data_IF_516928251489
#
_entry.id   IF_516928251489
#
_cell.length_a   1.000
_cell.length_b   1.000
_cell.length_c   1.000
_cell.angle_alpha   90.00
_cell.angle_beta   90.00
_cell.angle_gamma   90.00
#
_symmetry.space_group_name_H-M   'P 1'
#
loop_
_entity.id
_entity.type
_entity.pdbx_description
1 polymer ?
#
# COMPACT_ATOMS: atom_id res chain seq x y z
N UNK A 1 -0.70 18.55 -15.41
CA UNK A 1 -1.36 18.43 -14.80
C UNK A 1 -2.47 17.36 -14.66
N UNK A 2 -2.37 16.76 -13.26
CA UNK A 2 -3.83 15.58 -13.81
C UNK A 2 -4.67 16.39 -12.95
N UNK A 3 -6.14 16.45 -13.50
CA UNK A 3 -7.36 16.58 -13.10
C UNK A 3 -8.11 16.03 -11.92
N UNK A 4 -9.10 16.51 -11.20
CA UNK A 4 -9.92 16.40 -9.96
C UNK A 4 -9.78 14.52 -10.64
N UNK A 5 -9.25 13.52 -9.35
CA UNK A 5 -9.56 12.42 -9.17
C UNK A 5 -10.78 11.95 -8.61
N UNK A 6 -12.21 11.40 -9.37
CA UNK A 6 -13.11 10.23 -8.38
C UNK A 6 -13.01 9.16 -9.10
N UNK A 7 -13.10 8.28 -7.88
CA UNK A 7 -13.94 7.01 -7.94
C UNK A 7 -14.92 6.42 -8.47
N UNK A 8 -15.65 5.31 -8.76
CA UNK A 8 -16.46 5.37 -9.28
C UNK A 8 -17.84 5.79 -8.53
N UNK A 9 -17.76 6.06 -7.11
CA UNK A 9 -18.90 7.02 -6.68
C UNK A 9 -19.14 8.60 -6.58
N UNK A 10 -18.15 8.36 -7.56
CA UNK A 10 -18.35 9.92 -7.74
C UNK A 10 -17.10 10.83 -6.58
N UNK A 11 -16.83 10.18 -5.30
CA UNK A 11 -16.13 10.84 -4.35
C UNK A 11 -14.83 11.02 -5.11
N UNK A 12 -13.82 12.39 -4.60
CA UNK A 12 -13.02 12.56 -4.73
C UNK A 12 -11.44 11.77 -4.11
N UNK A 13 -10.63 11.86 -5.08
CA UNK A 13 -9.23 11.33 -4.05
C UNK A 13 -8.69 11.97 -4.20
N UNK A 14 -8.04 12.46 -2.66
CA UNK A 14 -6.95 13.66 -2.76
C UNK A 14 -5.76 12.85 -2.70
N UNK A 15 -4.41 13.59 -3.82
CA UNK A 15 -3.08 13.39 -3.89
C UNK A 15 -2.24 14.40 -3.82
N UNK A 16 -1.32 14.20 -4.14
CA UNK A 16 0.09 14.94 -4.42
C UNK A 16 0.86 14.02 -5.44
N UNK A 17 0.95 14.67 -6.53
CA UNK A 17 2.17 14.51 -7.45
C UNK A 17 3.10 15.24 -7.50
N UNK A 18 4.26 14.30 -7.49
CA UNK A 18 5.55 14.61 -7.35
C UNK A 18 6.05 14.79 -9.08
N UNK A 19 6.66 15.35 -9.71
CA UNK A 19 6.78 15.33 -11.36
C UNK A 19 8.32 14.62 -11.23
N UNK A 20 8.96 13.61 -11.72
CA UNK A 20 10.43 13.15 -12.13
C UNK A 20 10.97 13.90 -13.36
N UNK A 21 11.87 13.31 -14.12
CA UNK A 21 12.33 13.05 -15.49
C UNK A 21 11.59 13.26 -16.18
N UNK A 22 11.12 13.89 -17.30
CA UNK A 22 10.31 13.58 -17.84
C UNK A 22 10.54 12.45 -19.31
N UNK A 23 11.49 12.18 -19.34
CA UNK A 23 12.43 10.79 -19.66
C UNK A 23 11.87 9.21 -19.17
N UNK A 24 11.20 9.23 -18.24
CA UNK A 24 10.81 8.39 -16.91
C UNK A 24 9.19 8.21 -17.26
N UNK A 25 8.86 6.81 -17.87
CA UNK A 25 7.82 6.97 -18.03
C UNK A 25 7.02 6.02 -16.74
N UNK A 26 7.79 5.76 -16.00
CA UNK A 26 7.29 5.20 -14.71
C UNK A 26 6.18 6.51 -13.77
N UNK A 27 5.86 5.71 -13.25
CA UNK A 27 4.74 6.22 -11.96
C UNK A 27 4.69 5.50 -10.30
N UNK A 28 5.10 5.85 -9.83
CA UNK A 28 5.20 5.09 -8.33
C UNK A 28 3.99 5.73 -7.70
N UNK A 29 3.19 4.55 -7.33
CA UNK A 29 1.88 5.02 -6.80
C UNK A 29 2.18 4.49 -5.55
N UNK A 30 1.62 5.57 -4.37
CA UNK A 30 2.06 4.94 -2.92
C UNK A 30 0.73 4.96 -2.44
N UNK A 31 0.41 3.73 -1.52
CA UNK A 31 -0.92 3.45 -0.75
C UNK A 31 -0.33 3.69 0.87
N UNK A 32 -1.17 4.39 1.69
CA UNK A 32 -0.85 3.95 3.19
C UNK A 32 -1.53 2.93 3.56
N UNK A 33 -1.34 2.77 4.94
CA UNK A 33 -2.10 1.58 5.63
C UNK A 33 -3.45 1.97 6.89
N UNK A 34 -4.11 1.37 7.73
CA UNK A 34 -4.98 1.48 8.12
C UNK A 34 -5.33 2.69 9.00
N UNK A 35 -6.22 3.55 8.84
CA UNK A 35 -6.02 4.70 9.35
C UNK A 35 -5.10 5.60 8.64
N UNK A 36 -4.44 5.40 7.75
CA UNK A 36 -3.18 6.63 7.52
C UNK A 36 -4.04 7.54 6.41
N UNK A 37 -2.81 8.01 5.86
CA UNK A 37 -3.37 8.98 4.69
C UNK A 37 -2.06 9.43 3.99
N UNK A 38 -2.00 10.38 3.01
CA UNK A 38 -1.18 10.47 1.78
C UNK A 38 -0.17 11.10 2.65
N UNK A 39 -0.01 11.65 3.61
CA UNK A 39 1.07 12.71 4.37
C UNK A 39 1.34 12.15 5.41
N UNK A 40 0.71 10.74 5.67
CA UNK A 40 1.92 9.95 6.78
C UNK A 40 3.51 9.96 6.49
N UNK A 41 4.22 10.19 7.31
CA UNK A 41 5.51 10.19 7.42
C UNK A 41 6.55 9.15 6.95
N UNK A 42 6.28 7.93 6.44
CA UNK A 42 6.67 6.91 5.33
C UNK A 42 6.16 7.33 4.24
N UNK A 43 4.96 7.37 3.81
CA UNK A 43 4.82 7.88 2.50
C UNK A 43 5.32 9.21 2.00
N UNK A 44 5.44 9.87 2.72
CA UNK A 44 5.91 11.30 2.09
C UNK A 44 7.88 11.30 2.14
N UNK A 45 7.88 10.78 3.32
CA UNK A 45 9.76 10.33 2.96
C UNK A 45 9.79 9.48 1.49
N UNK A 46 9.42 8.22 1.32
CA UNK A 46 9.38 7.52 0.14
C UNK A 46 9.15 8.35 -1.08
N UNK A 47 8.11 8.72 -1.17
CA UNK A 47 7.41 9.64 -2.44
C UNK A 47 8.63 10.94 -2.61
N UNK A 48 9.24 11.71 -1.63
CA UNK A 48 10.27 12.64 -2.35
C UNK A 48 11.22 12.13 -2.50
N UNK A 49 11.99 11.61 -1.52
CA UNK A 49 12.91 10.92 -1.96
C UNK A 49 13.61 10.03 -3.41
N UNK A 50 11.95 9.11 -3.81
CA UNK A 50 11.97 8.62 -5.18
C UNK A 50 12.18 9.76 -6.25
N UNK A 51 11.51 10.88 -5.90
CA UNK A 51 10.61 11.77 -6.86
C UNK A 51 12.11 12.40 -7.13
N UNK A 52 13.16 12.88 -5.87
CA UNK A 52 14.75 12.80 -6.10
C UNK A 52 15.66 12.35 -6.69
N UNK A 53 15.30 10.98 -7.35
CA UNK A 53 15.67 10.04 -7.97
C UNK A 53 15.46 10.13 -9.69
N UNK A 54 14.64 11.07 -9.95
CA UNK A 54 14.24 11.64 -11.15
C UNK A 54 12.96 10.74 -11.53
N UNK A 55 12.38 9.70 -10.83
CA UNK A 55 10.59 9.07 -10.93
C UNK A 55 10.01 10.01 -10.75
N UNK A 56 8.76 9.60 -11.31
CA UNK A 56 7.47 10.53 -11.11
C UNK A 56 6.38 9.51 -10.23
N UNK A 57 6.28 10.29 -8.95
CA UNK A 57 5.39 9.36 -7.92
C UNK A 57 3.84 10.42 -7.73
N UNK A 58 3.03 9.39 -7.25
CA UNK A 58 1.86 9.86 -6.72
C UNK A 58 1.08 9.37 -5.61
N UNK A 59 1.30 10.02 -4.34
CA UNK A 59 0.76 9.64 -3.14
C UNK A 59 -0.24 10.18 -3.10
N UNK A 60 -1.31 9.19 -2.35
CA UNK A 60 -2.91 9.65 -2.29
C UNK A 60 -3.57 9.11 -0.87
N UNK A 61 -4.66 9.42 -0.62
CA UNK A 61 -5.55 9.05 0.39
C UNK A 61 -6.61 8.69 -0.32
N UNK A 62 -6.64 7.04 0.31
CA UNK A 62 -7.80 6.04 0.07
C UNK A 62 -9.06 6.83 0.29
N UNK A 63 -10.66 6.84 -0.27
CA UNK A 63 -11.28 7.48 0.10
C UNK A 63 -12.06 7.16 1.38
N UNK A 64 -12.47 8.01 2.25
CA UNK A 64 -12.65 7.90 3.97
C UNK A 64 -11.67 8.31 4.50
N UNK A 65 -10.46 8.29 3.55
CA UNK A 65 -9.14 8.75 4.62
C UNK A 65 -8.41 10.14 3.88
N UNK A 66 -8.04 10.99 5.41
CA UNK A 66 -7.04 12.05 4.91
C UNK A 66 -7.95 13.24 4.49
N UNK A 67 -7.74 13.78 3.37
CA UNK A 67 -8.53 14.90 2.81
C UNK A 67 -9.72 13.97 1.74
N UNK A 68 -9.53 12.79 1.19
CA UNK A 68 -10.10 12.19 0.50
C UNK A 68 -11.51 12.33 0.48
N UNK A 69 -12.66 12.36 0.02
CA UNK A 69 -14.23 12.61 0.17
C UNK A 69 -14.52 10.67 0.61
N UNK A 70 -15.55 10.67 1.21
CA UNK A 70 -16.28 9.23 1.57
C UNK A 70 -16.03 9.11 3.02
N UNK A 71 -16.66 8.33 3.74
CA UNK A 71 -16.76 8.22 4.98
C UNK A 71 -15.58 6.91 5.75
N UNK A 72 -14.75 7.29 6.64
CA UNK A 72 -14.10 6.42 7.47
C UNK A 72 -15.22 5.16 7.44
N UNK A 73 -15.86 4.99 7.90
CA UNK A 73 -16.71 4.14 8.52
C UNK A 73 -16.34 2.58 7.36
N UNK A 74 -16.82 3.65 5.96
CA UNK A 74 -17.32 2.64 4.55
C UNK A 74 -15.78 2.27 3.87
N UNK A 75 -14.74 2.78 4.93
CA UNK A 75 -13.07 1.89 4.44
C UNK A 75 -12.76 0.75 4.30
N UNK A 76 -12.62 -0.01 3.15
CA UNK A 76 -12.69 -1.14 3.55
C UNK A 76 -11.21 -2.27 2.45
N UNK A 77 -10.64 -2.80 2.22
CA UNK A 77 -9.86 -3.38 1.19
C UNK A 77 -10.60 -3.42 -0.11
N UNK A 78 -11.84 -3.83 0.09
CA UNK A 78 -12.26 -3.98 -1.69
C UNK A 78 -12.74 -2.49 -1.93
N UNK A 79 -13.19 -1.23 -1.22
CA UNK A 79 -13.41 0.07 -1.76
C UNK A 79 -12.04 0.69 -1.98
N UNK A 80 -11.01 0.28 -1.04
CA UNK A 80 -9.06 0.68 -1.87
C UNK A 80 -9.28 -0.09 -2.99
N UNK A 81 -9.48 -1.08 -3.35
CA UNK A 81 -8.84 -1.60 -4.54
C UNK A 81 -9.85 -0.76 -5.47
N UNK A 82 -10.89 -0.59 -5.53
CA UNK A 82 -11.28 0.20 -6.14
C UNK A 82 -10.96 2.02 -6.65
N UNK A 83 -10.68 2.23 -5.65
CA UNK A 83 -9.66 3.53 -5.57
C UNK A 83 -8.81 3.31 -6.50
N UNK A 84 -7.36 2.26 -6.27
CA UNK A 84 -6.39 1.95 -6.61
C UNK A 84 -6.53 1.57 -8.41
N UNK A 85 -7.62 1.27 -8.49
CA UNK A 85 -8.05 0.90 -10.02
C UNK A 85 -8.32 2.35 -10.78
N UNK A 86 -8.88 3.38 -10.26
CA UNK A 86 -9.35 4.71 -10.35
C UNK A 86 -7.67 5.30 -11.01
N UNK A 87 -7.23 5.07 -10.31
CA UNK A 87 -5.54 6.06 -9.85
C UNK A 87 -4.86 5.23 -10.94
N UNK A 88 -4.86 4.28 -11.27
CA UNK A 88 -4.33 3.14 -12.38
C UNK A 88 -4.62 3.74 -13.58
N UNK A 89 -6.18 3.90 -14.00
CA UNK A 89 -6.91 4.46 -14.88
C UNK A 89 -6.31 5.37 -15.40
N UNK A 90 -6.33 6.49 -14.58
CA UNK A 90 -5.62 7.52 -14.98
C UNK A 90 -4.45 8.34 -14.97
N UNK A 91 -3.56 7.04 -14.36
CA UNK A 91 -2.03 7.02 -14.59
C UNK A 91 -1.54 6.84 -16.23
N UNK A 92 -2.70 5.85 -16.54
CA UNK A 92 -2.43 4.56 -18.07
C UNK A 92 -2.56 5.81 -19.23
N UNK A 93 -3.80 6.11 -18.68
CA UNK A 93 -4.71 7.66 -20.08
C UNK A 93 -3.36 8.93 -19.72
N UNK A 94 -2.52 8.93 -18.97
CA UNK A 94 -1.60 9.83 -19.25
C UNK A 94 -0.43 9.18 -20.06
N UNK A 95 -0.37 7.71 -20.00
CA UNK A 95 1.18 7.47 -20.72
C UNK A 95 2.22 7.04 -19.40
N UNK A 96 1.25 7.09 -18.52
CA UNK A 96 2.83 6.04 -17.25
C UNK A 96 2.42 4.74 -17.33
N UNK A 97 3.72 4.15 -17.12
CA UNK A 97 3.05 2.88 -16.60
C UNK A 97 3.65 2.48 -15.00
N UNK A 98 2.66 2.15 -14.79
CA UNK A 98 2.49 1.92 -13.19
C UNK A 98 3.60 0.88 -12.46
N UNK A 99 3.78 1.34 -11.51
CA UNK A 99 4.40 0.68 -9.91
C UNK A 99 3.81 1.34 -8.69
N UNK A 100 3.23 0.28 -8.04
CA UNK A 100 2.48 0.43 -6.59
C UNK A 100 3.39 0.09 -5.44
N UNK A 101 3.48 0.92 -4.26
CA UNK A 101 3.85 0.88 -3.12
C UNK A 101 2.87 0.78 -2.23
N UNK A 102 2.34 -0.42 -0.92
CA UNK A 102 1.69 0.03 -0.10
C UNK A 102 2.24 -0.26 0.68
N UNK A 103 1.93 0.30 2.26
CA UNK A 103 2.22 0.13 3.17
C UNK A 103 0.85 -0.76 4.29
N UNK A 104 1.23 -1.81 4.84
CA UNK A 104 0.21 -2.20 6.02
C UNK A 104 -0.70 -2.38 5.10
N UNK A 105 -2.19 -2.38 5.32
CA UNK A 105 -3.46 -2.73 4.65
C UNK A 105 -2.99 -2.35 3.11
N UNK A 106 -2.37 -1.67 2.69
CA UNK A 106 -2.44 -0.83 1.35
C UNK A 106 -1.28 -1.43 0.52
N UNK A 107 -0.78 -2.33 1.15
CA UNK A 107 0.04 -3.79 0.75
C UNK A 107 -0.80 -5.10 -0.03
N UNK A 108 -2.39 -5.38 1.01
CA UNK A 108 -2.97 -6.30 0.91
C UNK A 108 -3.55 -5.81 -0.27
N UNK A 109 -4.59 -4.19 -0.69
CA UNK A 109 -5.11 -3.64 -1.82
C UNK A 109 -3.97 -3.84 -2.94
N UNK A 110 -2.38 -3.45 -2.95
CA UNK A 110 -1.65 -3.71 -4.08
C UNK A 110 -1.48 -5.41 -4.35
N UNK A 111 -1.71 -5.95 -3.87
CA UNK A 111 -1.49 -7.55 -4.13
C UNK A 111 -2.90 -8.26 -4.84
N UNK A 112 -4.00 -7.40 -3.86
CA UNK A 112 -5.33 -8.22 -4.51
C UNK A 112 -6.17 -7.06 -5.64
N UNK A 113 -5.31 -6.08 -5.56
CA UNK A 113 -5.47 -5.32 -7.36
C UNK A 113 -4.77 -6.11 -8.11
N UNK A 114 -3.33 -6.26 -8.49
CA UNK A 114 -2.50 -6.59 -9.19
C UNK A 114 -2.68 -8.19 -9.63
N UNK A 115 -3.32 -8.80 -9.10
CA UNK A 115 -4.18 -10.18 -9.29
C UNK A 115 -5.12 -10.30 -10.19
N UNK A 116 -6.19 -8.80 -10.33
CA UNK A 116 -7.21 -8.22 -10.84
C UNK A 116 -6.75 -7.44 -12.33
N UNK A 117 -5.56 -7.04 -12.06
CA UNK A 117 -5.55 -5.62 -12.80
C UNK A 117 -3.76 -5.50 -13.39
N UNK A 118 -3.63 -6.25 -15.28
CA UNK A 118 -2.06 -6.40 -14.90
C UNK A 118 -1.69 -4.86 -15.43
N UNK A 119 -1.92 -3.96 -15.38
CA UNK A 119 -0.95 -2.47 -15.13
C UNK A 119 0.16 -2.11 -14.40
N UNK A 120 -0.52 -2.55 -13.05
CA UNK A 120 0.81 -2.92 -12.19
C UNK A 120 2.12 -3.59 -12.91
N UNK A 121 3.22 -2.71 -12.63
CA UNK A 121 4.57 -3.14 -13.50
C UNK A 121 5.45 -4.18 -12.48
N UNK A 122 5.50 -3.56 -11.21
CA UNK A 122 6.15 -3.76 -10.13
C UNK A 122 5.25 -3.65 -8.87
N UNK A 123 5.47 -4.47 -7.83
CA UNK A 123 4.68 -4.30 -6.28
C UNK A 123 5.87 -4.16 -5.49
N UNK A 124 5.50 -3.05 -4.39
CA UNK A 124 6.39 -3.14 -3.21
C UNK A 124 5.61 -3.02 -2.51
N UNK A 125 5.83 -3.71 -1.30
CA UNK A 125 5.18 -4.74 0.25
C UNK A 125 5.56 -4.15 0.96
N UNK A 126 5.38 -2.68 2.47
CA UNK A 126 5.85 -1.95 3.59
C UNK A 126 5.34 -2.70 4.47
N UNK A 127 5.76 -3.56 4.95
CA UNK A 127 5.47 -4.05 6.10
C UNK A 127 3.87 -4.97 6.36
N UNK A 128 3.85 -5.01 4.92
CA UNK A 128 2.66 -5.94 4.26
C UNK A 128 1.40 -6.38 5.40
N UNK A 129 0.42 -6.78 5.18
CA UNK A 129 -0.39 -7.08 5.82
C UNK A 129 -0.65 -8.18 4.72
N UNK A 130 -0.84 -9.87 5.12
CA UNK A 130 -0.94 -10.48 4.57
C UNK A 130 -2.28 -11.85 4.91
N UNK A 131 -2.16 -11.59 6.84
CA UNK A 131 -3.46 -12.56 6.76
C UNK A 131 -4.59 -11.30 7.56
N UNK A 132 -5.46 -10.97 6.63
CA UNK A 132 -6.51 -10.11 6.68
C UNK A 132 -7.11 -10.30 8.37
N UNK A 133 -7.62 -10.95 7.79
CA UNK A 133 -8.67 -11.79 8.92
C UNK A 133 -8.14 -12.17 10.81
N UNK A 134 -7.00 -12.45 10.59
CA UNK A 134 -5.99 -12.92 12.04
C UNK A 134 -5.42 -11.21 12.18
N UNK A 135 -5.03 -10.45 11.37
CA UNK A 135 -4.73 -8.95 12.02
C UNK A 135 -6.15 -8.06 12.42
N UNK A 136 -7.55 -8.36 12.15
CA UNK A 136 -8.05 -7.39 12.28
C UNK A 136 -8.98 -8.99 13.81
N UNK A 137 -8.86 -9.65 13.57
CA UNK A 137 -9.10 -10.05 15.31
C UNK A 137 -7.65 -9.69 16.23
N UNK A 138 -6.70 -10.13 15.78
CA UNK A 138 -5.54 -9.39 16.78
C UNK A 138 -5.43 -8.23 17.20
N UNK A 139 -5.92 -7.03 16.14
CA UNK A 139 -6.13 -5.46 16.29
C UNK A 139 -7.49 -5.43 17.16
N UNK A 140 -8.68 -5.47 17.08
CA UNK A 140 -9.68 -4.97 17.01
C UNK A 140 -10.63 -6.59 17.83
N UNK A 141 -10.01 -7.71 17.83
CA UNK A 141 -11.17 -8.83 18.20
C UNK A 141 -12.21 -8.67 19.71
N UNK A 142 -11.43 -7.46 20.70
CA UNK A 142 -11.99 -7.15 21.53
C UNK A 142 -12.97 -5.59 21.32
N UNK A 143 -13.00 -5.29 20.73
CA UNK A 143 -13.77 -4.12 20.03
C UNK A 143 -15.15 -3.78 19.53
N UNK A 144 -16.43 -3.89 20.02
CA UNK A 144 -17.18 -4.33 19.38
C UNK A 144 -17.89 -3.60 17.89
N UNK A 145 -18.26 -3.82 16.77
CA UNK A 145 -18.30 -3.16 15.74
C UNK A 145 -19.36 -2.67 15.33
N UNK A 146 -19.31 -1.23 14.95
CA UNK A 146 -20.35 -0.71 14.67
C UNK A 146 -20.66 0.40 16.46
N UNK A 147 -19.97 -0.01 17.01
CA UNK A 147 -20.26 0.70 18.62
C UNK A 147 -18.65 0.77 18.56
N UNK A 148 -17.57 1.04 18.71
CA UNK A 148 -16.55 0.83 19.02
C UNK A 148 -15.32 1.21 18.13
N UNK A 149 -14.16 1.86 18.59
CA UNK A 149 -13.38 2.48 17.53
C UNK A 149 -11.69 1.37 17.72
N UNK A 150 -11.46 1.95 16.76
CA UNK A 150 -10.04 1.19 16.48
C UNK A 150 -9.53 2.08 17.50
N UNK A 151 -8.22 1.40 18.28
CA UNK A 151 -7.30 2.00 19.06
C UNK A 151 -8.20 2.88 20.27
N UNK A 152 -9.29 2.73 20.61
CA UNK A 152 -9.91 3.69 20.88
C UNK A 152 -9.95 5.28 20.42
N UNK A 153 -9.14 5.19 19.37
CA UNK A 153 -9.96 6.65 18.92
C UNK A 153 -10.82 7.23 18.23
N UNK A 154 -11.89 8.01 18.82
CA UNK A 154 -13.47 8.60 18.01
C UNK A 154 -13.00 8.68 16.49
N UNK A 155 -12.04 8.95 16.02
CA UNK A 155 -11.96 9.29 14.70
C UNK A 155 -12.01 8.33 13.76
N UNK A 156 -12.02 6.81 14.33
CA UNK A 156 -11.61 5.73 13.48
C UNK A 156 -13.04 4.84 14.33
N UNK A 157 -14.07 4.66 13.86
CA UNK A 157 -15.15 3.95 14.07
C UNK A 157 -14.87 2.60 13.23
N UNK A 158 -14.60 1.37 14.28
CA UNK A 158 -14.92 -0.26 14.23
C UNK A 158 -16.04 -0.05 12.96
N UNK A 159 -16.19 -0.43 11.57
CA UNK A 159 -17.18 -0.97 11.08
C UNK A 159 -17.40 -1.95 10.99
N UNK A 160 -18.94 -2.54 10.81
CA UNK A 160 -19.02 -3.86 10.37
C UNK A 160 -18.78 -4.75 8.77
N UNK A 161 -18.93 -3.46 8.20
CA UNK A 161 -18.20 -3.26 6.93
C UNK A 161 -16.94 -3.81 6.34
N UNK A 162 -15.93 -2.75 7.58
CA UNK A 162 -14.67 -3.25 7.38
C UNK A 162 -14.33 -4.75 8.03
N UNK A 163 -14.23 -5.46 9.18
CA UNK A 163 -14.83 -6.51 9.78
C UNK A 163 -15.58 -8.03 9.09
N UNK A 164 -16.03 -7.43 8.39
CA UNK A 164 -16.72 -8.74 7.57
C UNK A 164 -15.82 -8.77 6.31
N UNK A 165 -15.36 -7.41 5.30
CA UNK A 165 -14.16 -7.57 4.41
C UNK A 165 -12.60 -8.13 4.73
N UNK A 166 -12.28 -7.75 5.98
CA UNK A 166 -11.50 -8.67 6.18
C UNK A 166 -11.45 -10.25 6.51
N UNK A 167 -12.53 -10.29 7.43
CA UNK A 167 -13.02 -11.85 7.30
C UNK A 167 -13.17 -12.72 6.18
N UNK A 168 -14.09 -11.85 5.24
CA UNK A 168 -14.61 -12.26 3.47
C UNK A 168 -13.16 -12.92 2.71
N UNK A 169 -12.35 -11.63 3.07
CA UNK A 169 -10.32 -11.82 1.95
C UNK A 169 -9.75 -12.54 2.69
N UNK A 170 -10.05 -13.04 4.27
CA UNK A 170 -9.24 -14.37 5.15
C UNK A 170 -7.40 -13.68 4.90
N UNK A 171 -7.03 -13.58 3.31
CA UNK A 171 -5.71 -13.64 3.00
C UNK A 171 -5.20 -13.44 1.88
N UNK A 172 -4.18 -12.63 1.56
CA UNK A 172 -3.71 -12.37 0.14
C UNK A 172 -3.11 -13.78 -0.24
N UNK A 173 -2.78 -14.29 0.44
CA UNK A 173 -1.96 -15.58 -0.32
C UNK A 173 -2.23 -16.63 -1.17
N UNK A 174 -3.74 -16.61 -1.36
CA UNK A 174 -4.35 -17.44 -2.49
C UNK A 174 -4.08 -16.50 -3.67
N UNK A 175 -4.35 -15.19 -3.87
CA UNK A 175 -4.09 -13.97 -5.19
C UNK A 175 -2.59 -13.73 -5.20
N UNK A 176 -1.73 -13.99 -4.11
CA UNK A 176 -0.18 -13.76 -4.14
C UNK A 176 0.10 -14.98 -5.15
N UNK A 177 -0.18 -16.02 -4.63
CA UNK A 177 0.15 -17.05 -6.29
C UNK A 177 0.34 -17.13 -7.23
N UNK A 178 -0.76 -16.67 -7.93
CA UNK A 178 -0.61 -16.23 -9.20
C UNK A 178 0.51 -14.93 -9.66
N UNK A 179 0.94 -14.01 -9.13
CA UNK A 179 1.46 -13.09 -9.46
C UNK A 179 3.00 -13.51 -9.91
N UNK A 180 3.26 -12.81 -11.00
CA UNK A 180 4.24 -13.20 -11.44
C UNK A 180 5.19 -11.74 -12.12
N UNK A 181 5.12 -10.65 -11.47
CA UNK A 181 6.08 -9.76 -11.92
C UNK A 181 6.48 -9.44 -10.46
N UNK A 182 8.02 -8.75 -11.00
CA UNK A 182 9.04 -8.31 -9.66
C UNK A 182 8.49 -7.83 -8.38
N UNK A 183 8.43 -8.12 -7.35
CA UNK A 183 7.95 -7.91 -5.93
C UNK A 183 8.72 -7.95 -4.71
N UNK A 184 9.12 -6.47 -4.16
CA UNK A 184 9.95 -6.20 -3.35
C UNK A 184 8.81 -6.51 -2.03
N UNK A 185 9.53 -6.79 -1.17
CA UNK A 185 8.97 -6.88 0.43
C UNK A 185 10.22 -6.25 0.84
N UNK A 186 9.68 -5.02 1.98
CA UNK A 186 10.10 -4.34 3.32
C UNK A 186 9.66 -4.57 4.59
N UNK A 187 10.62 -5.13 5.45
CA UNK A 187 9.83 -5.74 6.55
C UNK A 187 10.82 -4.94 8.13
N UNK A 188 9.88 -4.59 8.89
CA UNK A 188 10.88 -4.60 10.36
C UNK A 188 11.01 -6.11 11.14
N UNK A 189 11.97 -6.49 11.46
CA UNK A 189 12.24 -7.31 12.39
C UNK A 189 11.53 -7.34 14.05
N UNK A 190 11.49 -6.37 14.31
CA UNK A 190 10.71 -6.02 15.52
C UNK A 190 9.16 -5.29 15.37
N UNK A 191 8.68 -5.38 13.76
CA UNK A 191 7.48 -5.08 13.92
C UNK A 191 5.98 -5.90 15.14
N UNK A 192 5.75 -5.06 15.52
CA UNK A 192 4.27 -5.45 16.63
C UNK A 192 3.37 -5.57 16.28
N UNK A 193 2.53 -5.03 15.02
CA UNK A 193 1.58 -5.03 14.31
C UNK A 193 1.58 -5.96 13.16
N UNK A 194 2.31 -6.85 12.47
CA UNK A 194 2.39 -7.25 11.35
C UNK A 194 3.69 -7.84 11.51
N UNK A 195 3.43 -9.25 11.78
CA UNK A 195 4.79 -9.98 12.01
C UNK A 195 5.39 -10.60 10.72
N UNK A 196 6.72 -10.36 10.92
CA UNK A 196 7.90 -10.33 10.04
C UNK A 196 7.81 -11.58 9.12
N UNK A 197 7.06 -12.84 9.96
CA UNK A 197 6.96 -13.83 9.12
C UNK A 197 5.74 -14.15 8.26
N UNK A 198 5.36 -13.09 7.77
CA UNK A 198 3.97 -13.07 7.20
C UNK A 198 4.67 -12.56 5.90
N UNK A 199 5.53 -11.65 5.54
CA UNK A 199 6.22 -11.45 4.66
C UNK A 199 7.47 -12.65 4.15
N UNK A 200 8.07 -13.27 5.19
CA UNK A 200 9.08 -14.49 4.63
C UNK A 200 7.94 -15.79 4.42
N UNK A 201 7.00 -15.96 4.18
CA UNK A 201 5.72 -16.46 3.96
C UNK A 201 5.34 -16.23 3.03
N UNK A 202 5.19 -15.53 2.07
CA UNK A 202 5.26 -15.15 0.77
C UNK A 202 6.16 -15.17 0.09
N UNK A 203 7.63 -14.93 0.53
CA UNK A 203 8.78 -15.24 -0.25
C UNK A 203 9.47 -16.95 -0.12
N UNK A 204 9.01 -17.61 1.17
CA UNK A 204 9.06 -19.44 0.99
C UNK A 204 8.52 -19.53 0.10
N UNK A 205 6.91 -19.34 -0.15
CA UNK A 205 6.28 -20.16 -0.80
C UNK A 205 6.08 -19.92 -2.63
N UNK A 206 6.67 -18.87 -2.57
CA UNK A 206 6.95 -18.32 -3.88
C UNK A 206 8.06 -17.85 -4.87
N UNK A 207 9.17 -19.18 -5.19
CA UNK A 207 10.49 -18.47 -5.02
C UNK A 207 11.10 -17.39 -5.83
N UNK A 208 10.33 -17.39 -7.33
CA UNK A 208 10.34 -16.48 -8.60
C UNK A 208 9.59 -15.21 -8.40
N UNK A 209 10.54 -14.17 -8.89
CA UNK A 209 10.24 -13.03 -8.87
C UNK A 209 9.84 -11.86 -7.45
N UNK A 210 10.37 -12.58 -6.06
CA UNK A 210 9.98 -11.96 -5.03
C UNK A 210 11.79 -11.60 -4.28
N UNK A 211 11.98 -10.48 -3.71
CA UNK A 211 13.09 -10.13 -3.14
C UNK A 211 12.24 -9.69 -1.43
N UNK A 212 12.91 -9.76 -0.73
CA UNK A 212 12.43 -9.61 0.93
C UNK A 212 14.03 -8.85 1.21
N UNK A 213 13.46 -7.59 1.93
CA UNK A 213 14.85 -6.84 2.85
C UNK A 213 13.89 -7.16 4.12
N UNK A 214 14.57 -7.55 5.03
CA UNK A 214 14.54 -7.37 6.82
C UNK A 214 15.40 -6.41 7.37
N UNK A 215 14.64 -5.21 7.96
CA UNK A 215 15.42 -4.57 8.76
C UNK A 215 15.19 -4.53 9.97
N UNK A 216 16.83 -4.88 10.57
CA UNK A 216 17.07 -5.47 12.17
C UNK A 216 16.70 -3.86 12.72
N UNK A 217 15.64 -4.42 14.02
CA UNK A 217 15.18 -3.78 14.87
C UNK A 217 13.98 -2.29 14.34
N UNK A 218 13.71 -2.35 13.08
CA UNK A 218 12.81 -2.05 12.60
C UNK A 218 11.43 -1.96 12.95
N UNK A 219 10.57 -1.22 13.51
CA UNK A 219 9.01 -1.41 14.22
C UNK A 219 8.08 -0.98 12.85
N UNK A 220 6.97 -1.58 12.87
CA UNK A 220 5.85 -1.59 11.73
C UNK A 220 5.70 -0.29 11.65
N UNK A 221 6.09 1.12 11.71
CA UNK A 221 5.90 2.38 11.34
C UNK A 221 7.41 2.89 10.66
N UNK A 222 8.03 1.83 11.03
CA UNK A 222 9.95 2.47 10.15
C UNK A 222 10.16 3.63 10.79
N UNK A 223 10.05 3.84 12.03
CA UNK A 223 10.50 5.17 12.40
C UNK A 223 12.03 5.57 12.61
N UNK A 224 12.13 6.67 12.53
CA UNK A 224 13.89 7.35 12.74
C UNK A 224 14.47 6.54 11.56
N UNK A 225 15.65 6.07 11.86
CA UNK A 225 17.25 5.46 11.16
C UNK A 225 16.57 4.65 10.08
N UNK A 226 15.26 3.62 10.33
CA UNK A 226 14.58 2.55 9.39
C UNK A 226 14.27 3.36 8.71
N UNK A 227 13.54 4.30 8.28
CA UNK A 227 13.10 4.85 7.39
C UNK A 227 13.56 5.26 6.02
N UNK A 228 15.52 5.83 6.36
CA UNK A 228 16.45 5.68 5.35
C UNK A 228 16.48 4.89 4.77
N UNK A 229 16.77 3.89 5.67
CA UNK A 229 17.16 1.87 5.01
C UNK A 229 15.87 1.43 4.39
N UNK A 230 14.99 1.72 4.37
CA UNK A 230 13.99 1.91 3.82
C UNK A 230 13.50 2.03 2.76
N UNK A 231 13.97 3.09 2.37
CA UNK A 231 13.73 4.15 1.32
C UNK A 231 14.75 3.76 0.18
N UNK A 232 16.09 3.52 1.02
CA UNK A 232 17.18 3.20 0.15
C UNK A 232 17.16 1.57 -0.74
N UNK A 233 16.94 0.95 0.04
CA UNK A 233 16.18 0.09 -0.38
C UNK A 233 15.64 -0.52 -1.61
N UNK A 234 14.39 0.60 -1.53
CA UNK A 234 13.44 0.55 -2.62
C UNK A 234 13.88 0.98 -3.59
N UNK A 235 14.71 2.40 -3.82
CA UNK A 235 15.30 3.37 -5.13
C UNK A 235 16.22 1.92 -5.22
N UNK A 236 17.06 1.55 -4.69
CA UNK A 236 18.11 0.29 -5.04
C UNK A 236 17.59 -0.60 -6.31
N UNK A 237 16.79 -0.89 -5.52
CA UNK A 237 15.65 -2.03 -6.03
C UNK A 237 14.84 -1.97 -7.37
N UNK A 238 14.34 -0.51 -7.32
CA UNK A 238 13.22 0.58 -8.69
C UNK A 238 14.98 0.26 -9.54
N UNK A 239 15.87 0.46 -9.15
CA UNK A 239 17.34 1.14 -9.56
C UNK A 239 17.97 0.00 -10.71
N UNK A 240 18.03 -1.15 -10.27
CA UNK A 240 18.08 -2.19 -10.70
C UNK A 240 17.06 -2.98 -11.82
N UNK A 241 15.63 -3.01 -11.14
CA UNK A 241 14.81 -3.36 -11.98
C UNK A 241 14.15 -2.80 -13.25
N UNK A 242 14.60 -1.19 -13.21
CA UNK A 242 14.33 -0.44 -14.40
C UNK A 242 15.40 -0.32 -15.18
N UNK A 243 16.41 -0.44 -14.74
CA UNK A 243 18.05 -0.75 -16.08
C UNK A 243 18.01 -1.71 -16.83
N UNK A 244 16.84 -2.92 -16.69
CA UNK A 244 16.93 -3.89 -17.48
C UNK A 244 16.35 -4.16 -18.92
N UNK A 245 15.39 -3.17 -18.91
CA UNK A 245 14.45 -3.09 -19.85
C UNK A 245 14.73 -2.01 -21.18
#
# INVERSE_FOLDING_TARGET
MLKVIKNKNGEKIDYTLHYGSEKNRFLLIVGHGVAGDKDHPLVTALSERVAKEGMSVLRFSFTGNGNSEGRFKESTISKEIEDLQTILTVATEHGWRPIFAGHNMGSAVGVLTASLDSRIQLLISLAGMVKTEVFCETEFGTVTPGQGYMWGNPNYPLSEEFVNDMKQIKSVLPRASGLRLPWLLVHGTSDEIVPVTDSQLLVQKFETSRELVEIDGACHQFSGKSTNILVDSVIDWLGRKLQVN
#
